data_IF_747732094287
#
_entry.id   IF_747732094287
#
_cell.length_a   1.000
_cell.length_b   1.000
_cell.length_c   1.000
_cell.angle_alpha   90.00
_cell.angle_beta   90.00
_cell.angle_gamma   90.00
#
_symmetry.space_group_name_H-M   'P 1'
#
loop_
_entity.id
_entity.type
_entity.pdbx_description
1 polymer ?
#
# COMPACT_ATOMS: atom_id res chain seq x y z
N UNK A 1 -8.38 -27.09 -18.12
CA UNK A 1 -9.30 -25.66 -18.37
C UNK A 1 -9.01 -24.80 -17.08
N UNK A 2 -7.74 -23.90 -17.51
CA UNK A 2 -8.07 -22.51 -17.17
C UNK A 2 -9.36 -21.91 -16.24
N UNK A 3 -9.51 -22.06 -15.15
CA UNK A 3 -10.06 -21.16 -14.60
C UNK A 3 -10.16 -20.29 -14.69
N UNK A 4 -10.31 -18.87 -15.94
CA UNK A 4 -10.24 -17.70 -15.26
C UNK A 4 -11.11 -17.28 -14.71
N UNK A 5 -10.35 -16.83 -13.63
CA UNK A 5 -10.20 -15.82 -12.26
C UNK A 5 -11.32 -15.04 -12.36
N UNK A 6 -12.61 -15.08 -11.37
CA UNK A 6 -13.76 -14.37 -11.38
C UNK A 6 -13.33 -12.77 -12.25
N UNK A 7 -14.66 -12.27 -12.04
CA UNK A 7 -14.25 -11.01 -12.36
C UNK A 7 -13.69 -10.07 -11.59
N UNK A 8 -14.02 -10.11 -9.98
CA UNK A 8 -13.49 -8.87 -9.35
C UNK A 8 -12.23 -9.91 -9.08
N UNK A 9 -11.26 -10.92 -9.71
CA UNK A 9 -9.96 -11.17 -9.64
C UNK A 9 -9.36 -10.82 -10.70
N UNK A 10 -10.21 -10.58 -11.48
CA UNK A 10 -9.48 -9.89 -13.01
C UNK A 10 -9.25 -8.60 -12.79
N UNK A 11 -10.06 -8.02 -12.44
CA UNK A 11 -10.24 -6.40 -12.21
C UNK A 11 -8.98 -5.79 -10.74
N UNK A 12 -9.02 -6.94 -10.08
CA UNK A 12 -8.09 -6.83 -8.34
C UNK A 12 -6.75 -6.88 -9.13
N UNK A 13 -6.70 -7.67 -10.17
CA UNK A 13 -5.18 -7.96 -10.83
C UNK A 13 -4.96 -6.83 -11.58
N UNK A 14 -5.46 -6.75 -12.38
CA UNK A 14 -5.33 -5.18 -13.35
C UNK A 14 -5.25 -4.38 -12.45
N UNK A 15 -6.11 -3.71 -11.46
CA UNK A 15 -5.78 -2.24 -10.59
C UNK A 15 -4.31 -2.56 -9.83
N UNK A 16 -3.72 -3.34 -9.60
CA UNK A 16 -2.90 -3.67 -9.19
C UNK A 16 -1.33 -3.62 -10.10
N UNK A 17 -1.81 -4.24 -10.94
CA UNK A 17 -0.88 -3.35 -12.48
C UNK A 17 -0.75 -2.32 -12.82
N UNK A 18 -1.79 -2.27 -12.55
CA UNK A 18 -1.89 -0.38 -13.42
C UNK A 18 -1.00 0.76 -12.26
N UNK A 19 -1.60 0.45 -10.82
CA UNK A 19 -0.82 1.00 -9.81
C UNK A 19 0.52 0.80 -9.69
N UNK A 20 1.16 -0.20 -9.98
CA UNK A 20 2.45 -0.83 -9.63
C UNK A 20 3.34 -0.13 -10.93
N UNK A 21 2.14 -0.31 -11.83
CA UNK A 21 2.97 0.38 -13.42
C UNK A 21 3.30 1.81 -13.24
N UNK A 22 2.52 2.87 -13.00
CA UNK A 22 2.26 4.02 -12.69
C UNK A 22 3.04 4.63 -11.85
N UNK A 23 3.49 3.72 -10.71
CA UNK A 23 4.88 4.34 -9.58
C UNK A 23 6.01 3.95 -10.30
N UNK A 24 6.18 2.82 -10.96
CA UNK A 24 7.69 2.57 -11.38
C UNK A 24 8.25 3.50 -12.48
N UNK A 25 7.11 3.38 -14.01
CA UNK A 25 7.41 4.20 -14.58
C UNK A 25 7.33 5.75 -14.70
N UNK A 26 7.22 6.48 -13.71
CA UNK A 26 7.23 7.55 -13.37
C UNK A 26 8.87 8.37 -12.29
N UNK A 27 9.35 6.96 -11.82
CA UNK A 27 10.59 6.89 -11.29
C UNK A 27 11.82 6.65 -12.31
N UNK A 28 10.91 6.11 -13.39
CA UNK A 28 12.05 5.50 -14.81
C UNK A 28 12.10 7.01 -15.57
N UNK A 29 11.36 7.55 -15.22
CA UNK A 29 11.55 8.58 -16.58
C UNK A 29 12.12 9.32 -15.82
N UNK A 30 12.14 9.74 -14.69
CA UNK A 30 13.00 10.58 -14.04
C UNK A 30 14.65 10.24 -14.20
N UNK A 31 14.70 8.94 -14.32
CA UNK A 31 16.28 8.54 -14.46
C UNK A 31 16.24 8.30 -15.71
N UNK A 32 15.84 8.37 -16.66
CA UNK A 32 16.16 8.15 -18.24
C UNK A 32 16.44 6.85 -18.29
N UNK A 33 15.80 5.66 -18.29
CA UNK A 33 16.67 4.05 -18.05
C UNK A 33 15.23 3.36 -18.71
N UNK A 34 15.61 2.29 -18.67
CA UNK A 34 14.15 1.17 -19.72
C UNK A 34 13.76 0.51 -19.14
N UNK A 35 12.17 0.57 -19.63
CA UNK A 35 11.28 0.22 -19.02
C UNK A 35 11.12 -0.95 -17.65
N UNK A 36 10.63 -1.03 -16.79
CA UNK A 36 10.55 -2.31 -15.85
C UNK A 36 9.25 -3.23 -16.15
N UNK A 37 9.59 -4.69 -16.92
CA UNK A 37 8.96 -5.17 -17.27
C UNK A 37 7.98 -6.21 -16.41
N UNK A 38 6.87 -5.54 -16.03
CA UNK A 38 5.44 -5.96 -15.22
C UNK A 38 4.73 -6.92 -15.67
N UNK A 39 4.39 -7.67 -15.12
CA UNK A 39 3.39 -8.89 -16.17
C UNK A 39 2.12 -7.54 -16.19
N UNK A 40 1.55 -8.24 -17.82
CA UNK A 40 0.31 -7.99 -18.24
C UNK A 40 -0.75 -8.21 -17.79
N UNK A 41 -1.73 -7.11 -17.45
CA UNK A 41 -2.84 -7.71 -17.35
C UNK A 41 -3.68 -8.93 -17.98
N UNK A 42 -4.51 -9.56 -17.17
CA UNK A 42 -5.20 -10.69 -17.92
C UNK A 42 -6.17 -9.80 -18.91
N UNK A 43 -6.61 -10.23 -19.92
CA UNK A 43 -7.22 -9.79 -20.97
C UNK A 43 -8.93 -9.82 -20.38
N UNK A 44 -9.14 -8.29 -19.80
CA UNK A 44 -10.67 -8.40 -19.37
C UNK A 44 -11.43 -8.09 -20.37
N UNK A 45 -12.45 -8.51 -20.32
CA UNK A 45 -13.26 -8.76 -21.80
C UNK A 45 -14.25 -8.12 -22.03
N UNK A 46 -14.72 -7.31 -21.25
CA UNK A 46 -15.90 -6.41 -21.23
C UNK A 46 -15.42 -4.87 -21.20
N UNK A 47 -15.64 -3.44 -21.85
CA UNK A 47 -15.35 -2.33 -21.73
C UNK A 47 -15.28 -2.16 -20.41
N UNK A 48 -16.38 -2.11 -19.97
CA UNK A 48 -17.19 -1.72 -18.41
C UNK A 48 -15.86 -1.73 -17.49
N UNK A 49 -15.36 -3.13 -17.23
CA UNK A 49 -14.45 -3.67 -16.24
C UNK A 49 -12.97 -2.71 -16.83
N UNK A 50 -12.61 -2.65 -18.00
CA UNK A 50 -11.55 -1.57 -18.62
C UNK A 50 -11.49 -0.39 -17.87
N UNK A 51 -12.76 0.33 -18.37
CA UNK A 51 -12.94 1.48 -17.60
C UNK A 51 -12.91 1.78 -16.09
N UNK A 52 -13.55 0.78 -15.09
CA UNK A 52 -13.84 0.91 -14.14
C UNK A 52 -11.96 0.69 -13.55
N UNK A 53 -11.41 -0.26 -14.02
CA UNK A 53 -10.38 -0.38 -13.52
C UNK A 53 -9.60 0.58 -13.69
N UNK A 54 -9.50 1.98 -14.93
CA UNK A 54 -8.82 2.61 -14.78
C UNK A 54 -9.12 3.75 -13.86
N UNK A 55 -10.68 4.38 -13.48
CA UNK A 55 -11.33 4.72 -12.31
C UNK A 55 -10.26 4.69 -11.37
N UNK A 56 -10.52 3.09 -11.09
CA UNK A 56 -10.01 2.72 -9.34
C UNK A 56 -8.29 3.07 -9.96
N UNK A 57 -7.45 3.00 -10.94
CA UNK A 57 -6.32 3.40 -10.80
C UNK A 57 -5.96 4.59 -10.30
N UNK A 58 -6.77 5.80 -11.31
CA UNK A 58 -7.14 7.52 -10.83
C UNK A 58 -7.02 7.35 -9.59
N UNK A 59 -8.45 6.72 -8.76
CA UNK A 59 -8.69 6.87 -7.50
C UNK A 59 -7.35 6.92 -6.16
N UNK A 60 -6.88 5.25 -6.55
CA UNK A 60 -5.92 5.18 -5.78
C UNK A 60 -4.58 6.29 -6.16
N UNK A 61 -4.67 6.68 -7.32
CA UNK A 61 -3.17 7.54 -7.94
C UNK A 61 -3.53 8.73 -6.57
N UNK A 62 -4.52 9.76 -6.96
CA UNK A 62 -5.56 10.91 -5.74
C UNK A 62 -5.28 10.58 -4.39
N UNK A 63 -5.52 9.79 -3.84
CA UNK A 63 -5.12 9.23 -2.47
C UNK A 63 -3.76 9.28 -2.03
N UNK A 64 -3.27 8.23 -3.20
CA UNK A 64 -1.66 8.19 -2.71
C UNK A 64 -1.03 9.63 -3.12
N UNK A 65 -1.26 10.28 -4.01
CA UNK A 65 -0.52 11.75 -3.70
C UNK A 65 -0.99 12.81 -2.27
N UNK A 66 -1.82 12.72 -1.98
CA UNK A 66 -2.15 13.20 -0.62
C UNK A 66 -1.52 12.36 0.59
N UNK A 67 -1.40 10.86 0.75
CA UNK A 67 -0.75 10.20 1.79
C UNK A 67 0.75 10.25 1.74
N UNK A 68 1.55 10.82 0.28
CA UNK A 68 2.91 11.08 0.18
C UNK A 68 3.30 12.42 1.10
N UNK A 69 2.09 13.54 1.04
CA UNK A 69 2.39 14.72 2.19
C UNK A 69 2.82 13.74 3.85
N UNK A 70 2.22 12.78 4.23
CA UNK A 70 2.83 11.78 5.43
C UNK A 70 4.03 11.45 5.53
N UNK A 71 4.77 12.00 6.73
CA UNK A 71 6.10 12.01 6.52
C UNK A 71 6.15 10.43 7.50
N UNK A 72 5.38 9.99 8.21
CA UNK A 72 5.22 8.78 8.97
C UNK A 72 5.09 7.51 7.86
N UNK A 73 4.13 7.81 7.35
CA UNK A 73 4.08 7.15 6.06
C UNK A 73 4.97 6.62 5.15
N UNK A 74 5.75 7.79 4.89
CA UNK A 74 6.78 7.95 4.04
C UNK A 74 8.03 6.91 4.64
N UNK A 75 8.58 7.06 5.94
CA UNK A 75 9.21 6.15 7.00
C UNK A 75 9.14 4.91 6.86
N UNK A 76 8.18 4.82 7.25
CA UNK A 76 7.51 3.53 7.43
C UNK A 76 8.23 2.40 5.70
N UNK A 77 7.41 3.10 5.02
CA UNK A 77 7.73 2.36 3.09
C UNK A 77 9.25 2.60 3.25
N UNK A 78 10.36 3.80 3.66
CA UNK A 78 11.39 3.36 3.20
C UNK A 78 12.29 2.22 3.99
N UNK A 79 11.79 2.07 5.14
CA UNK A 79 12.00 0.83 6.20
C UNK A 79 12.03 -0.08 5.66
N UNK A 80 11.00 -0.50 4.96
CA UNK A 80 10.80 -1.56 4.43
C UNK A 80 11.13 -2.10 3.07
N UNK A 81 11.62 -0.89 2.10
CA UNK A 81 11.97 -1.09 0.97
C UNK A 81 13.44 -1.02 0.69
N UNK A 82 14.01 -0.39 1.57
CA UNK A 82 15.36 -1.43 2.21
C UNK A 82 15.98 -2.96 2.08
N UNK A 83 14.47 -3.29 2.42
CA UNK A 83 14.93 -5.40 2.79
C UNK A 83 14.14 -5.74 1.56
N UNK A 84 12.90 -4.99 1.54
CA UNK A 84 12.14 -5.79 0.27
C UNK A 84 12.31 -6.97 -0.11
N UNK A 85 12.11 -7.87 1.31
CA UNK A 85 11.74 -8.95 1.34
C UNK A 85 10.32 -9.87 1.71
N UNK A 86 9.73 -11.07 1.48
CA UNK A 86 8.68 -11.82 2.51
C UNK A 86 8.03 -11.02 3.64
N UNK A 87 9.11 -10.32 4.68
CA UNK A 87 8.90 -10.07 5.40
C UNK A 87 8.77 -8.42 6.25
N UNK A 88 9.15 -7.74 5.11
CA UNK A 88 8.76 -6.77 4.93
C UNK A 88 7.33 -6.44 4.21
N UNK A 89 7.24 -7.20 3.22
CA UNK A 89 6.02 -7.22 3.05
C UNK A 89 4.73 -7.74 3.59
N UNK A 90 4.90 -8.89 4.62
CA UNK A 90 4.56 -9.18 5.80
C UNK A 90 4.12 -8.13 6.79
N UNK A 91 5.15 -7.29 7.27
CA UNK A 91 4.61 -5.91 7.83
C UNK A 91 3.97 -5.17 7.84
N UNK A 92 4.09 -4.66 6.58
CA UNK A 92 2.82 -3.80 5.93
C UNK A 92 1.62 -4.59 5.80
N UNK A 93 1.13 -5.73 5.57
CA UNK A 93 -0.41 -6.09 5.63
C UNK A 93 -0.72 -6.10 7.04
N UNK A 94 0.49 -6.40 7.85
CA UNK A 94 0.23 -6.39 9.58
C UNK A 94 -0.40 -4.86 9.70
N UNK A 95 -0.07 -4.00 9.23
CA UNK A 95 0.10 -2.64 9.35
C UNK A 95 -0.84 -2.44 9.24
N UNK A 96 -1.57 -2.55 8.08
CA UNK A 96 -2.36 -1.87 7.14
C UNK A 96 -3.80 -2.83 8.30
N UNK A 97 -3.67 -4.08 8.10
CA UNK A 97 -5.02 -4.67 8.12
C UNK A 97 -4.49 -5.14 10.15
N UNK A 98 -4.13 -4.83 10.86
CA UNK A 98 -3.75 -4.99 12.44
C UNK A 98 -5.00 -5.68 13.31
N UNK A 99 -6.53 -4.70 13.16
CA UNK A 99 -7.24 -4.95 13.64
C UNK A 99 -8.51 -5.78 12.95
N UNK A 100 -7.79 -6.32 12.26
CA UNK A 100 -8.61 -7.52 11.30
C UNK A 100 -9.57 -6.97 10.51
N UNK A 101 -9.63 -5.24 10.57
CA UNK A 101 -10.60 -5.13 9.82
C UNK A 101 -10.53 -5.02 8.15
N UNK A 102 -11.22 -5.13 7.43
CA UNK A 102 -11.49 -5.03 5.91
C UNK A 102 -12.48 -4.13 5.41
N UNK A 103 -11.67 -2.80 4.95
CA UNK A 103 -12.56 -2.01 4.26
C UNK A 103 -11.72 -1.35 2.92
N UNK A 104 -12.57 -0.37 1.38
CA UNK A 104 -11.55 -0.13 0.79
C UNK A 104 -10.60 0.79 0.73
N UNK A 105 -10.65 1.57 1.93
CA UNK A 105 -9.45 2.83 2.37
C UNK A 105 -7.78 1.94 2.69
N UNK A 106 -8.27 0.43 3.48
CA UNK A 106 -7.08 0.10 3.60
C UNK A 106 -6.86 -0.94 2.22
N UNK A 107 -7.98 -1.54 1.57
CA UNK A 107 -7.46 -2.16 0.38
C UNK A 107 -6.59 -0.85 -0.36
N UNK A 108 -7.10 0.67 -0.86
CA UNK A 108 -6.67 1.03 -1.28
C UNK A 108 -4.81 1.67 -1.11
N UNK A 109 -5.08 2.04 0.67
CA UNK A 109 -3.52 2.17 1.20
C UNK A 109 -3.15 0.47 0.85
N UNK A 110 -3.09 -0.34 0.87
CA UNK A 110 -2.11 -1.50 0.58
C UNK A 110 -1.89 -1.43 -0.97
N UNK A 111 -2.45 -1.24 -1.82
CA UNK A 111 -2.75 -1.38 -3.48
C UNK A 111 -1.19 0.21 -3.77
N UNK A 112 -1.55 1.08 -3.33
CA UNK A 112 -0.51 2.38 -3.28
C UNK A 112 0.62 1.84 -2.45
N UNK A 113 0.80 1.26 -1.56
CA UNK A 113 2.05 0.94 -0.47
C UNK A 113 2.86 0.15 -1.62
N UNK A 114 2.60 -0.92 -2.21
CA UNK A 114 2.90 -2.05 -2.95
C UNK A 114 3.76 -1.05 -3.98
N UNK A 115 2.84 -0.22 -4.88
CA UNK A 115 3.53 0.05 -6.11
C UNK A 115 4.51 1.25 -5.93
N UNK A 116 4.48 1.85 -4.91
CA UNK A 116 5.25 2.79 -4.05
C UNK A 116 6.22 1.88 -3.54
N UNK A 117 6.85 1.17 -2.77
CA UNK A 117 7.61 -0.01 -2.61
C UNK A 117 8.60 -0.62 -3.73
N UNK A 118 7.67 -0.82 -4.85
CA UNK A 118 7.82 -1.52 -6.23
C UNK A 118 9.10 -0.37 -6.63
N UNK A 119 8.54 0.83 -6.82
CA UNK A 119 9.48 2.16 -6.94
C UNK A 119 10.56 2.65 -6.49
N UNK A 120 10.60 2.28 -4.89
CA UNK A 120 11.63 3.00 -4.13
C UNK A 120 13.29 1.76 -4.51
N UNK A 121 13.09 0.82 -5.05
CA UNK A 121 14.27 -0.25 -5.28
C UNK A 121 15.30 0.10 -6.41
N UNK A 122 16.39 -0.23 -6.25
CA UNK A 122 17.07 0.69 -7.49
C UNK A 122 16.89 -0.62 -8.74
N UNK A 123 16.89 0.30 -9.84
CA UNK A 123 16.22 -0.23 -11.03
C UNK A 123 16.98 -1.59 -11.67
N UNK A 124 17.83 -1.85 -11.14
CA UNK A 124 18.95 -3.58 -11.39
C UNK A 124 18.07 -4.21 -10.46
N UNK A 125 17.09 -4.26 -9.49
CA UNK A 125 16.84 -5.10 -8.72
C UNK A 125 14.99 -4.76 -8.75
N UNK A 126 14.75 -3.91 -9.32
CA UNK A 126 13.37 -3.43 -9.66
C UNK A 126 12.41 -4.57 -10.20
N UNK A 127 12.61 -4.87 -11.29
CA UNK A 127 11.79 -6.72 -11.85
C UNK A 127 11.87 -7.42 -11.26
N UNK A 128 12.59 -8.20 -9.95
CA UNK A 128 12.55 -8.90 -9.38
C UNK A 128 11.52 -8.77 -7.90
N UNK A 129 11.92 -7.35 -7.41
CA UNK A 129 11.21 -6.62 -6.66
C UNK A 129 9.41 -6.73 -7.36
N UNK A 130 9.05 -5.71 -7.50
CA UNK A 130 7.86 -6.00 -8.79
C UNK A 130 7.23 -7.23 -8.74
N UNK A 131 7.73 -8.19 -9.58
CA UNK A 131 7.37 -9.63 -9.49
C UNK A 131 6.78 -10.30 -7.90
N UNK A 132 7.80 -10.31 -7.04
CA UNK A 132 7.50 -10.57 -5.28
C UNK A 132 6.66 -9.78 -4.55
N UNK A 133 6.87 -8.36 -4.66
CA UNK A 133 5.76 -7.60 -4.02
C UNK A 133 4.22 -8.07 -4.88
N UNK A 134 3.75 -8.24 -6.43
CA UNK A 134 2.87 -8.36 -6.68
C UNK A 134 2.33 -9.86 -6.90
N UNK A 135 3.30 -10.82 -6.18
CA UNK A 135 2.96 -12.21 -6.02
C UNK A 135 2.43 -12.45 -4.78
N UNK A 136 3.21 -11.96 -3.70
CA UNK A 136 2.55 -11.59 -1.95
C UNK A 136 1.51 -10.72 -1.80
N UNK A 137 1.51 -9.64 -2.99
CA UNK A 137 -0.23 -8.77 -2.90
C UNK A 137 -1.11 -9.65 -3.00
N UNK A 138 -1.09 -10.46 -4.20
CA UNK A 138 -2.11 -11.34 -5.32
C UNK A 138 -2.77 -12.65 -4.56
N UNK A 139 -1.63 -13.32 -3.87
CA UNK A 139 -1.81 -14.30 -2.45
C UNK A 139 -2.72 -14.00 -1.97
N UNK A 140 -2.46 -12.67 -0.91
CA UNK A 140 -2.60 -12.07 -0.11
C UNK A 140 -4.26 -12.00 -0.66
N UNK A 141 -4.74 -11.07 -1.51
CA UNK A 141 -5.62 -10.71 -1.86
C UNK A 141 -6.86 -11.81 -1.95
N UNK A 142 -6.30 -12.81 -2.90
CA UNK A 142 -6.88 -14.23 -2.77
C UNK A 142 -7.31 -14.04 -2.21
N UNK A 143 -6.68 -14.73 -0.83
CA UNK A 143 -7.16 -15.59 0.45
C UNK A 143 -7.79 -14.95 1.16
N UNK A 144 -7.64 -13.61 1.29
CA UNK A 144 -8.37 -12.77 2.81
C UNK A 144 -9.57 -11.49 2.01
N UNK A 145 -8.99 -10.77 0.99
CA UNK A 145 -9.82 -9.67 0.41
C UNK A 145 -11.07 -9.78 -0.66
N UNK A 146 -10.63 -11.05 -1.32
CA UNK A 146 -11.39 -10.78 -2.45
C UNK A 146 -12.95 -11.57 -2.41
N UNK A 147 -13.04 -12.36 -1.54
CA UNK A 147 -14.74 -12.96 -0.77
C UNK A 147 -14.85 -11.88 -0.28
N UNK A 148 -14.22 -11.14 0.68
CA UNK A 148 -14.95 -9.44 1.32
C UNK A 148 -15.70 -8.60 0.11
N UNK A 149 -14.85 -8.77 -0.68
CA UNK A 149 -14.73 -7.83 -2.03
C UNK A 149 -16.10 -8.26 -2.94
N UNK A 150 -16.67 -9.40 -3.14
CA UNK A 150 -17.25 -9.97 -4.04
C UNK A 150 -18.93 -9.77 -2.61
N UNK A 151 -18.75 -9.66 -1.55
CA UNK A 151 -19.80 -9.87 -0.45
C UNK A 151 -19.88 -7.95 -0.13
N UNK A 152 -19.10 -7.21 -0.58
CA UNK A 152 -19.91 -6.05 -0.62
C UNK A 152 -20.44 -5.49 -2.20
N UNK A 153 -20.46 -6.41 -2.73
CA UNK A 153 -21.29 -5.82 -4.52
C UNK A 153 -19.96 -5.78 -5.24
N UNK A 154 -18.54 -5.81 -4.96
CA UNK A 154 -17.29 -5.70 -6.23
C UNK A 154 -17.36 -4.82 -5.84
N UNK A 155 -15.90 -4.33 -7.31
CA UNK A 155 -14.96 -3.23 -7.09
C UNK A 155 -15.46 -2.12 -7.40
N UNK A 156 -17.03 -2.16 -8.11
CA UNK A 156 -17.32 -1.33 -8.64
C UNK A 156 -18.46 0.12 -7.45
N UNK A 157 -18.08 -0.61 -5.97
CA UNK A 157 -18.70 0.07 -4.82
C UNK A 157 -17.72 0.49 -3.97
N UNK A 158 -16.09 0.33 -4.42
CA UNK A 158 -15.22 1.15 -4.04
C UNK A 158 -15.02 2.77 -4.41
N UNK A 159 -15.41 2.94 -5.59
CA UNK A 159 -15.59 4.35 -5.92
C UNK A 159 -16.27 5.62 -5.10
N UNK A 160 -17.50 4.89 -4.75
CA UNK A 160 -18.44 6.07 -4.43
C UNK A 160 -18.34 5.42 -2.47
N UNK A 161 -17.35 4.84 -1.85
CA UNK A 161 -17.27 4.18 -0.34
C UNK A 161 -16.35 5.82 -0.41
N UNK A 162 -15.07 4.99 -1.08
CA UNK A 162 -14.03 6.07 -1.35
C UNK A 162 -14.23 7.70 -1.27
N UNK A 163 -14.32 7.86 -2.47
CA UNK A 163 -14.90 9.36 -2.97
C UNK A 163 -16.06 10.06 -1.52
N UNK A 164 -16.80 9.22 -1.06
CA UNK A 164 -17.73 9.50 -0.21
C UNK A 164 -16.55 9.86 1.48
N UNK A 165 -15.60 9.28 1.47
CA UNK A 165 -14.81 8.92 2.62
C UNK A 165 -13.80 10.20 2.34
N UNK A 166 -13.72 10.79 1.00
CA UNK A 166 -12.56 11.87 0.87
C UNK A 166 -13.28 12.85 0.60
N UNK A 167 -14.79 13.44 0.46
CA UNK A 167 -15.33 14.16 0.68
C UNK A 167 -15.54 14.98 2.24
N UNK A 168 -16.14 14.03 3.22
CA UNK A 168 -16.11 14.18 4.31
C UNK A 168 -15.22 14.28 5.54
N UNK A 169 -14.35 13.23 5.46
CA UNK A 169 -13.55 13.18 6.36
C UNK A 169 -11.54 12.59 6.19
N UNK A 170 -11.37 13.96 5.34
CA UNK A 170 -10.01 14.24 5.45
C UNK A 170 -9.91 15.41 6.22
N UNK A 171 -10.29 15.57 7.40
CA UNK A 171 -9.47 15.49 8.56
C UNK A 171 -8.59 14.73 8.73
N UNK A 172 -7.46 14.78 8.98
CA UNK A 172 -6.04 13.96 8.93
C UNK A 172 -6.18 13.19 10.25
N UNK A 173 -7.26 13.01 11.35
CA UNK A 173 -7.37 12.04 12.56
C UNK A 173 -7.84 10.96 12.12
N UNK A 174 -8.64 10.48 11.24
CA UNK A 174 -8.70 9.13 10.82
C UNK A 174 -7.91 8.38 9.98
N UNK A 175 -7.03 8.99 8.95
CA UNK A 175 -6.22 8.53 8.07
C UNK A 175 -4.95 8.36 9.02
N UNK A 176 -4.68 9.40 10.13
CA UNK A 176 -3.57 9.18 11.34
C UNK A 176 -4.45 8.02 11.82
N UNK A 177 -5.15 7.27 12.54
CA UNK A 177 -5.84 6.72 12.44
C UNK A 177 -4.89 4.91 11.91
N UNK A 178 -5.24 5.01 10.91
CA UNK A 178 -4.49 4.36 10.25
C UNK A 178 -2.82 4.45 10.64
N UNK A 179 -2.53 5.12 10.42
CA UNK A 179 -1.07 5.83 10.48
C UNK A 179 -0.96 5.38 12.16
N UNK A 180 -1.86 5.73 13.07
CA UNK A 180 -1.20 5.97 14.81
C UNK A 180 -1.60 4.53 15.60
N UNK A 181 -2.64 3.95 14.51
CA UNK A 181 -2.69 2.40 15.24
C UNK A 181 -1.79 1.70 14.53
N UNK A 182 -1.37 1.90 13.90
CA UNK A 182 0.55 1.67 13.15
C UNK A 182 1.14 1.62 14.83
N UNK A 183 1.11 1.99 15.25
CA UNK A 183 1.64 2.74 16.67
C UNK A 183 2.82 1.93 17.46
N UNK A 184 3.93 1.15 16.14
CA UNK A 184 4.89 0.26 17.31
C UNK A 184 6.27 0.53 16.45
N UNK A 185 6.41 2.21 16.32
CA UNK A 185 7.77 2.99 16.31
C UNK A 185 7.86 4.42 17.37
N UNK A 186 6.87 3.64 18.58
CA UNK A 186 6.84 4.42 19.72
C UNK A 186 7.49 3.96 20.48
N UNK A 187 8.58 2.75 20.53
CA UNK A 187 9.54 2.63 21.77
C UNK A 187 10.67 1.74 21.00
N UNK A 188 11.75 2.92 20.81
CA UNK A 188 13.19 3.03 21.30
C UNK A 188 13.88 4.08 20.88
N UNK A 189 13.38 5.04 21.14
CA UNK A 189 14.14 6.62 20.94
C UNK A 189 13.46 7.60 22.25
N UNK A 190 12.58 6.70 23.51
CA UNK A 190 12.56 7.75 24.77
C UNK A 190 12.70 6.96 25.76
N UNK A 191 13.91 6.11 26.00
CA UNK A 191 14.68 5.65 27.04
C UNK A 191 16.05 5.82 27.74
N UNK A 192 16.42 6.55 26.72
CA UNK A 192 18.17 6.94 27.04
C UNK A 192 18.14 8.47 27.36
N UNK A 193 17.26 9.26 27.63
CA UNK A 193 17.10 11.03 28.35
C UNK A 193 16.57 10.88 29.59
N UNK A 194 15.70 9.78 30.06
CA UNK A 194 14.93 10.18 31.30
C UNK A 194 15.75 9.03 32.12
N UNK A 195 16.38 8.19 31.82
CA UNK A 195 17.06 7.47 32.78
C UNK A 195 18.43 7.93 32.96
N UNK A 196 19.19 9.20 32.09
CA UNK A 196 20.03 9.99 32.64
C UNK A 196 19.82 10.96 33.38
N UNK A 197 18.74 11.63 33.21
CA UNK A 197 18.27 13.26 34.09
C UNK A 197 17.64 12.75 35.61
N UNK A 198 17.26 11.42 35.61
CA UNK A 198 17.44 10.94 37.33
C UNK A 198 18.63 10.74 38.01
N UNK A 199 19.57 9.67 37.09
CA UNK A 199 20.98 9.80 37.64
C UNK A 199 21.90 11.51 38.04
N UNK A 200 21.41 12.14 37.14
CA UNK A 200 22.51 13.55 37.14
C UNK A 200 21.48 14.06 38.02
N UNK A 201 20.52 14.02 38.25
CA UNK A 201 19.68 14.78 39.45
C UNK A 201 19.62 14.38 41.14
N UNK A 202 20.14 13.04 41.35
CA UNK A 202 20.84 12.39 42.30
C UNK A 202 21.88 12.47 43.06
N UNK A 203 22.95 12.84 42.01
CA UNK A 203 24.20 13.27 42.08
C UNK A 203 24.46 14.59 42.27
N UNK A 204 23.66 15.40 42.38
CA UNK A 204 24.13 16.62 42.60
C UNK A 204 23.59 17.25 44.23
N UNK A 205 23.03 16.39 44.62
CA UNK A 205 22.22 16.55 45.92
C UNK A 205 23.18 15.53 47.03
N UNK A 206 24.13 14.80 46.97
CA UNK A 206 25.02 14.36 47.68
C UNK A 206 26.43 15.22 48.29
#
# INVERSE_FOLDING_TARGET
>A
MESDGTPEDQIGEAVLIEVVRGEVEEVTEQQHTAPVLLPKPRSLKNMQDQKLVHELGQTIRIIGDKLDQNTEFNAMIDGLGRVADKKSFSKLVQEVFRDDQINWGRIVVLFYSVGKLAAMVPISVSPLICTLCFALTMDFFRRKLLDWIRNVGGWITCISEVTQFSLEHLSMSSFNSICRFSGIIGIFITGVLVGTFITWRLNKNS
#
